data_IF_259761222074
#
_entry.id   IF_259761222074
#
_cell.length_a   1.000
_cell.length_b   1.000
_cell.length_c   1.000
_cell.angle_alpha   90.00
_cell.angle_beta   90.00
_cell.angle_gamma   90.00
#
_symmetry.space_group_name_H-M   'P 1'
#
loop_
_entity.id
_entity.type
_entity.pdbx_description
1 polymer ?
#
# COMPACT_ATOMS: atom_id res chain seq x y z
N UNK A 1 3.83 -35.84 -10.80
CA UNK A 1 2.66 -35.07 -10.45
C UNK A 1 3.11 -34.63 -8.78
N UNK A 2 4.46 -34.13 -8.04
CA UNK A 2 4.60 -33.28 -7.39
C UNK A 2 4.29 -31.78 -7.41
N UNK A 3 4.37 -31.49 -8.66
CA UNK A 3 4.64 -29.97 -9.01
C UNK A 3 3.25 -29.02 -8.67
N UNK A 4 2.50 -29.78 -8.82
CA UNK A 4 1.27 -28.91 -9.04
C UNK A 4 0.29 -28.87 -8.19
N UNK A 5 0.95 -29.81 -6.57
CA UNK A 5 0.13 -29.41 -5.31
C UNK A 5 1.32 -28.93 -4.65
N UNK A 6 2.37 -28.60 -5.26
CA UNK A 6 3.01 -27.02 -4.81
C UNK A 6 2.92 -25.88 -5.28
N UNK A 7 2.29 -25.93 -6.10
CA UNK A 7 1.17 -24.65 -6.85
C UNK A 7 0.61 -24.33 -6.08
N UNK A 8 -0.14 -25.22 -5.74
CA UNK A 8 -1.68 -25.41 -4.88
C UNK A 8 -0.90 -24.72 -3.65
N UNK A 9 0.09 -24.91 -2.70
CA UNK A 9 0.27 -24.92 -1.22
C UNK A 9 0.57 -23.21 -1.77
N UNK A 10 1.31 -22.94 -2.53
CA UNK A 10 1.63 -21.34 -2.80
C UNK A 10 0.60 -20.26 -3.44
N UNK A 11 -0.33 -20.88 -3.48
CA UNK A 11 -1.29 -19.56 -4.01
C UNK A 11 -2.10 -19.24 -2.27
N UNK A 12 -2.18 -20.28 -1.32
CA UNK A 12 -1.83 -19.58 -0.04
C UNK A 12 -1.05 -18.51 0.72
N UNK A 13 -0.28 -18.47 0.05
CA UNK A 13 0.70 -17.29 -0.17
C UNK A 13 0.28 -16.23 -0.66
N UNK A 14 -0.45 -16.18 -1.56
CA UNK A 14 -0.84 -14.76 -2.17
C UNK A 14 -1.99 -14.29 -1.60
N UNK A 15 -1.71 -12.45 -1.56
CA UNK A 15 -2.24 -11.65 -0.44
C UNK A 15 -4.30 -11.87 -1.07
N UNK A 16 -5.32 -11.68 -0.34
CA UNK A 16 -6.70 -11.72 -0.19
C UNK A 16 -6.83 -11.12 -1.42
N UNK A 17 -6.22 -9.80 -2.27
CA UNK A 17 -6.35 -8.80 -3.08
C UNK A 17 -6.84 -9.52 -4.81
N UNK A 18 -5.74 -10.61 -4.48
CA UNK A 18 -5.87 -11.94 -5.62
C UNK A 18 -6.38 -13.26 -5.99
N UNK A 19 -7.78 -13.00 -4.65
CA UNK A 19 -8.83 -14.15 -4.50
C UNK A 19 -9.13 -14.46 -6.83
N UNK A 20 -9.43 -13.14 -7.33
CA UNK A 20 -9.74 -13.37 -8.75
C UNK A 20 -8.69 -13.99 -9.61
N UNK A 21 -7.64 -14.08 -8.75
CA UNK A 21 -6.78 -14.43 -9.57
C UNK A 21 -6.88 -16.38 -9.43
N UNK A 22 -7.21 -16.89 -8.27
CA UNK A 22 -7.94 -18.55 -8.88
C UNK A 22 -8.81 -18.81 -9.99
N UNK A 23 -9.70 -17.64 -10.47
CA UNK A 23 -10.60 -18.24 -11.34
C UNK A 23 -9.53 -17.60 -12.74
N UNK A 24 -8.38 -16.89 -12.57
CA UNK A 24 -7.43 -16.75 -14.32
C UNK A 24 -6.65 -18.09 -14.54
N UNK A 25 -5.84 -18.57 -12.89
CA UNK A 25 -4.55 -19.46 -13.01
C UNK A 25 -5.83 -20.93 -13.41
N UNK A 26 -6.92 -20.88 -13.38
CA UNK A 26 -7.91 -22.15 -13.48
C UNK A 26 -7.95 -22.35 -15.16
N UNK A 27 -8.01 -21.21 -15.68
CA UNK A 27 -7.54 -20.80 -17.24
C UNK A 27 -6.85 -20.92 -17.99
N UNK A 28 -5.61 -21.10 -17.08
CA UNK A 28 -4.49 -21.42 -17.52
C UNK A 28 -4.40 -22.59 -17.56
N UNK A 29 -3.71 -23.02 -19.01
CA UNK A 29 -2.89 -24.10 -19.40
C UNK A 29 -1.91 -24.84 -18.19
N UNK A 30 -2.09 -25.98 -17.73
CA UNK A 30 -1.23 -26.94 -17.00
C UNK A 30 0.55 -26.44 -17.42
N UNK A 31 0.90 -26.23 -18.60
CA UNK A 31 2.17 -26.13 -19.21
C UNK A 31 2.64 -24.69 -18.75
N UNK A 32 1.88 -23.61 -18.25
CA UNK A 32 2.47 -22.76 -17.87
C UNK A 32 1.76 -22.19 -16.19
N UNK A 33 1.34 -23.30 -15.93
CA UNK A 33 1.01 -23.18 -14.41
C UNK A 33 2.41 -24.23 -13.52
N UNK A 34 3.43 -23.61 -13.84
CA UNK A 34 4.72 -24.39 -13.11
C UNK A 34 4.71 -23.40 -11.59
N UNK A 35 5.87 -24.57 -11.14
CA UNK A 35 6.29 -23.75 -9.80
C UNK A 35 7.10 -22.61 -9.48
N UNK A 36 8.07 -22.66 -11.04
CA UNK A 36 8.78 -21.08 -10.79
C UNK A 36 7.78 -19.78 -11.34
N UNK A 37 7.04 -20.02 -11.91
CA UNK A 37 6.05 -19.27 -12.35
C UNK A 37 5.12 -18.48 -11.37
N UNK A 38 4.83 -19.90 -10.16
CA UNK A 38 4.03 -19.52 -8.83
C UNK A 38 4.88 -18.73 -8.11
N UNK A 39 6.38 -19.27 -7.76
CA UNK A 39 7.42 -18.61 -6.98
C UNK A 39 7.17 -16.92 -7.41
N UNK A 40 7.80 -17.33 -8.68
CA UNK A 40 7.69 -15.64 -9.14
C UNK A 40 6.40 -15.03 -8.75
N UNK A 41 5.46 -15.04 -9.57
CA UNK A 41 3.93 -14.43 -8.87
C UNK A 41 4.33 -13.90 -7.42
N UNK A 42 4.18 -14.84 -6.42
CA UNK A 42 4.33 -14.75 -5.49
C UNK A 42 5.48 -13.51 -4.35
N UNK A 43 6.31 -13.80 -5.49
CA UNK A 43 7.60 -13.02 -5.11
C UNK A 43 7.20 -11.42 -5.56
N UNK A 44 6.76 -11.50 -6.78
CA UNK A 44 6.44 -9.96 -6.74
C UNK A 44 5.39 -9.46 -6.60
N UNK A 45 4.00 -10.24 -5.93
CA UNK A 45 3.00 -9.92 -5.02
C UNK A 45 3.12 -8.96 -3.95
N UNK A 46 4.15 -9.53 -2.49
CA UNK A 46 4.78 -9.23 -2.09
C UNK A 46 6.20 -8.13 -1.86
N UNK A 47 6.88 -8.07 -3.36
CA UNK A 47 7.16 -6.91 -3.41
C UNK A 47 6.67 -5.59 -3.90
N UNK A 48 5.09 -5.53 -4.17
CA UNK A 48 3.83 -4.56 -4.64
C UNK A 48 3.34 -4.37 -3.36
N UNK A 49 2.91 -5.36 -2.39
CA UNK A 49 2.73 -4.95 -1.30
C UNK A 49 3.54 -3.90 -0.73
N UNK A 50 4.96 -4.16 -0.26
CA UNK A 50 5.81 -3.63 0.46
C UNK A 50 6.00 -2.30 -0.15
N UNK A 51 5.81 -1.99 -1.59
CA UNK A 51 6.29 -0.97 -2.01
C UNK A 51 5.23 0.07 -1.83
N UNK A 52 3.50 -0.24 -1.66
CA UNK A 52 1.99 0.46 -1.20
C UNK A 52 2.34 0.98 0.14
N UNK A 53 3.15 -0.44 1.10
CA UNK A 53 3.13 0.34 2.46
C UNK A 53 4.17 1.88 2.59
N UNK A 54 5.52 1.68 1.94
CA UNK A 54 6.08 2.55 2.24
C UNK A 54 5.44 3.83 1.01
N UNK A 55 4.77 4.08 0.41
CA UNK A 55 3.66 4.86 -0.30
C UNK A 55 2.65 5.13 0.67
N UNK A 56 2.35 4.58 1.26
CA UNK A 56 1.68 4.76 2.37
C UNK A 56 2.34 5.33 3.44
N UNK A 57 3.20 5.56 3.89
CA UNK A 57 4.43 6.17 5.05
C UNK A 57 4.46 6.86 4.71
N UNK A 58 4.98 7.36 3.17
CA UNK A 58 5.32 8.06 2.87
C UNK A 58 4.17 10.04 2.81
N UNK A 59 2.89 9.31 2.52
CA UNK A 59 2.11 9.74 2.25
C UNK A 59 1.51 10.81 4.25
N UNK A 60 1.62 9.75 4.95
CA UNK A 60 1.27 9.78 5.70
C UNK A 60 2.37 10.89 6.84
N UNK A 61 3.70 10.84 6.70
CA UNK A 61 4.46 11.65 7.17
C UNK A 61 4.34 13.17 6.46
N UNK A 62 4.15 13.22 5.06
CA UNK A 62 3.89 14.56 4.16
C UNK A 62 2.56 15.09 4.71
N UNK A 63 1.30 14.52 5.42
CA UNK A 63 0.19 14.73 5.63
C UNK A 63 0.41 15.60 7.36
N UNK A 64 1.14 14.71 7.96
CA UNK A 64 1.31 15.33 9.21
C UNK A 64 2.36 17.06 9.27
N UNK A 65 3.14 16.87 8.56
CA UNK A 65 3.71 17.85 8.32
C UNK A 65 3.25 19.05 7.48
N UNK A 66 1.96 19.11 6.47
CA UNK A 66 1.26 19.76 6.20
C UNK A 66 0.19 20.29 7.20
N UNK A 67 -0.29 19.32 7.69
CA UNK A 67 -1.18 19.81 9.38
C UNK A 67 -0.49 20.27 9.77
N UNK A 68 0.89 19.90 10.52
CA UNK A 68 1.77 20.83 11.51
C UNK A 68 1.59 22.36 10.90
N UNK A 69 2.35 22.40 9.72
CA UNK A 69 2.44 23.85 9.18
C UNK A 69 0.93 24.68 8.95
N UNK A 70 0.07 24.21 8.35
CA UNK A 70 -1.21 24.97 8.82
C UNK A 70 -1.79 25.13 9.82
N UNK A 71 -1.38 24.61 11.20
CA UNK A 71 -1.47 25.04 12.59
C UNK A 71 -0.85 25.99 12.61
N UNK A 72 0.31 26.11 12.89
CA UNK A 72 1.46 27.27 12.74
C UNK A 72 0.47 28.44 12.04
N UNK A 73 0.51 28.14 10.63
CA UNK A 73 0.01 29.42 10.35
C UNK A 73 -1.21 30.22 10.48
N UNK A 74 -2.34 29.63 10.81
CA UNK A 74 -3.53 29.69 11.62
C UNK A 74 -3.24 30.01 13.07
N UNK A 75 -2.18 29.32 13.99
CA UNK A 75 -2.07 30.81 15.24
C UNK A 75 -1.14 31.75 14.56
N UNK A 76 -0.17 32.38 14.09
CA UNK A 76 0.21 32.99 13.71
C UNK A 76 -1.00 34.00 13.08
N UNK A 77 -1.86 33.56 12.67
CA UNK A 77 -3.03 34.80 11.91
C UNK A 77 -4.04 35.32 13.14
N UNK A 78 -4.13 34.20 14.04
CA UNK A 78 -5.18 34.51 14.90
C UNK A 78 -4.43 35.50 16.14
N UNK A 79 -2.99 35.27 16.49
CA UNK A 79 -2.52 36.23 17.01
C UNK A 79 -1.97 37.81 16.49
N UNK A 80 -2.03 37.88 14.89
CA UNK A 80 -1.64 39.27 14.45
C UNK A 80 -2.77 39.83 14.17
N UNK A 81 -4.21 39.49 14.84
CA UNK A 81 -5.79 39.66 15.12
C UNK A 81 -6.11 40.32 15.88
N UNK A 82 -5.32 39.78 17.36
CA UNK A 82 -5.41 40.78 18.09
C UNK A 82 -5.25 42.23 18.30
N UNK A 83 -6.03 43.03 18.46
CA UNK A 83 -6.25 44.53 18.58
C UNK A 83 -5.12 44.90 19.61
N UNK A 84 -4.32 46.01 19.14
CA UNK A 84 -3.45 47.13 20.25
C UNK A 84 -4.78 47.43 20.80
N UNK A 85 -5.76 47.49 21.94
CA UNK A 85 -6.34 48.37 22.60
C UNK A 85 -5.45 49.95 23.17
N UNK A 86 -5.97 50.84 21.77
CA UNK A 86 -5.25 51.87 22.15
C UNK A 86 -6.46 52.77 22.65
N UNK A 87 -6.13 52.65 24.42
CA UNK A 87 -6.98 53.26 25.20
C UNK A 87 -6.42 54.71 25.16
N UNK A 88 -8.12 55.49 25.26
CA UNK A 88 -8.44 56.89 24.83
C UNK A 88 -7.32 58.13 25.68
#
# INVERSE_FOLDING_TARGET
MPDILVCFKLIRYLPPEFDNLFQILYRVKYEEFTVDNMKQLVSESGRIELKLKDENRVQSVTDAYTTGVRKIVRRERTQRRDPIAVEP
#
